data_IF_374667835873
#
_entry.id   IF_374667835873
#
_cell.length_a   1.000
_cell.length_b   1.000
_cell.length_c   1.000
_cell.angle_alpha   90.00
_cell.angle_beta   90.00
_cell.angle_gamma   90.00
#
_symmetry.space_group_name_H-M   'P 1'
#
loop_
_entity.id
_entity.type
_entity.pdbx_description
1 polymer ?
#
# COMPACT_ATOMS: atom_id res chain seq x y z
N UNK A 1 -4.74 33.07 -9.93
CA UNK A 1 -5.76 32.53 -10.60
C UNK A 1 -4.95 32.82 -12.12
N UNK A 2 -4.58 31.38 -12.48
CA UNK A 2 -4.19 31.17 -13.70
C UNK A 2 -4.87 32.53 -14.88
N UNK A 3 -4.46 33.23 -15.85
CA UNK A 3 -5.18 33.69 -16.97
C UNK A 3 -5.83 32.70 -18.05
N UNK A 4 -7.28 33.32 -18.43
CA UNK A 4 -6.96 32.54 -19.90
C UNK A 4 -6.34 31.87 -21.41
N UNK A 5 -5.28 33.10 -20.96
CA UNK A 5 -4.13 33.44 -22.14
C UNK A 5 -3.07 31.71 -21.63
N UNK A 6 -2.69 32.09 -20.37
CA UNK A 6 -1.87 31.32 -19.72
C UNK A 6 -2.18 29.63 -19.65
N UNK A 7 -4.11 29.32 -19.49
CA UNK A 7 -4.58 28.28 -19.52
C UNK A 7 -4.32 27.68 -20.57
N UNK A 8 -4.71 28.44 -22.29
CA UNK A 8 -4.37 28.05 -23.10
C UNK A 8 -2.96 27.63 -23.30
N UNK A 9 -1.73 28.52 -23.50
CA UNK A 9 -0.25 28.14 -23.13
C UNK A 9 -0.40 26.95 -22.47
N UNK A 10 -0.74 26.63 -21.77
CA UNK A 10 -0.51 25.19 -20.42
C UNK A 10 -0.72 24.00 -21.43
N UNK A 11 -2.13 24.42 -22.06
CA UNK A 11 -2.71 23.51 -23.05
C UNK A 11 -2.44 22.98 -24.01
N UNK A 12 -1.60 23.97 -24.85
CA UNK A 12 -0.82 23.60 -26.02
C UNK A 12 0.33 23.12 -25.64
N UNK A 13 0.85 23.62 -24.80
CA UNK A 13 2.81 22.71 -24.42
C UNK A 13 1.97 21.73 -23.84
N UNK A 14 1.14 20.79 -23.09
CA UNK A 14 0.77 19.77 -22.38
C UNK A 14 0.67 18.66 -23.93
N UNK A 15 -0.25 19.07 -24.97
CA UNK A 15 -0.67 18.46 -25.91
C UNK A 15 0.63 18.38 -26.86
N UNK A 16 1.36 18.86 -26.58
CA UNK A 16 2.43 19.07 -27.46
C UNK A 16 3.87 17.65 -26.94
N UNK A 17 4.00 18.11 -25.78
CA UNK A 17 5.11 17.13 -24.97
C UNK A 17 4.10 15.67 -24.39
N UNK A 18 3.28 15.82 -23.99
CA UNK A 18 2.54 14.59 -22.73
C UNK A 18 2.95 15.15 -21.42
N UNK A 19 3.80 15.96 -21.22
CA UNK A 19 5.12 16.13 -19.94
C UNK A 19 3.92 17.22 -18.93
N UNK A 20 4.06 16.85 -18.10
CA UNK A 20 3.86 18.17 -16.62
C UNK A 20 5.12 19.02 -16.52
N UNK A 21 5.33 20.16 -16.86
CA UNK A 21 6.09 20.84 -17.14
C UNK A 21 5.48 21.91 -15.58
N UNK A 22 6.51 22.58 -14.96
CA UNK A 22 6.61 23.12 -13.42
C UNK A 22 5.68 24.07 -13.54
N UNK A 23 5.04 24.80 -14.42
CA UNK A 23 3.51 25.69 -14.47
C UNK A 23 2.56 25.31 -13.89
N UNK A 24 2.10 24.10 -14.53
CA UNK A 24 1.47 23.13 -14.74
C UNK A 24 1.57 22.08 -13.38
N UNK A 25 2.44 21.82 -12.94
CA UNK A 25 2.53 20.75 -11.91
C UNK A 25 1.97 22.17 -10.18
N UNK A 26 2.49 23.02 -10.18
CA UNK A 26 2.01 24.14 -9.52
C UNK A 26 1.06 24.61 -9.47
N UNK A 27 0.02 24.21 -10.43
CA UNK A 27 -1.05 24.67 -10.35
C UNK A 27 -2.45 23.68 -9.52
N UNK A 28 -1.55 22.16 -10.01
CA UNK A 28 -2.21 20.94 -9.38
C UNK A 28 -1.28 21.10 -7.59
N UNK A 29 -0.01 21.52 -7.73
CA UNK A 29 0.16 21.61 -5.93
C UNK A 29 -1.05 22.90 -5.41
N UNK A 30 -1.15 23.85 -6.31
CA UNK A 30 -2.40 25.21 -5.71
C UNK A 30 -3.71 24.72 -5.07
N UNK A 31 -4.06 23.71 -6.33
CA UNK A 31 -5.53 22.90 -6.02
C UNK A 31 -5.32 22.12 -5.11
N UNK A 32 -4.73 21.14 -4.78
CA UNK A 32 -4.80 20.75 -3.63
C UNK A 32 -4.63 20.97 -2.28
N UNK A 33 -3.41 21.99 -2.50
CA UNK A 33 -3.41 23.32 -0.94
C UNK A 33 -4.56 24.15 -0.53
N UNK A 34 -5.46 24.38 -1.80
CA UNK A 34 -6.71 25.54 -1.64
C UNK A 34 -7.79 24.56 -0.92
N UNK A 35 -7.21 23.02 -1.42
CA UNK A 35 -8.60 21.95 -0.70
C UNK A 35 -8.45 21.79 0.87
N UNK A 36 -7.27 21.68 0.75
CA UNK A 36 -6.97 21.26 2.02
C UNK A 36 -6.96 22.81 3.10
N UNK A 37 -6.24 23.46 3.08
CA UNK A 37 -6.52 24.90 3.85
C UNK A 37 -7.94 25.36 3.50
N UNK A 38 -8.90 25.15 2.91
CA UNK A 38 -10.14 25.83 2.77
C UNK A 38 -10.91 25.17 3.82
N UNK A 39 -10.44 23.58 4.35
CA UNK A 39 -11.15 23.18 5.20
C UNK A 39 -12.01 22.16 4.40
N UNK A 40 -12.06 21.83 2.96
CA UNK A 40 -13.09 21.24 2.26
C UNK A 40 -12.19 19.72 1.90
N UNK A 41 -11.42 19.66 2.56
CA UNK A 41 -11.00 17.90 2.64
C UNK A 41 -11.35 16.98 4.39
N UNK A 42 -12.01 16.09 4.35
CA UNK A 42 -11.92 15.33 5.76
C UNK A 42 -10.52 15.27 6.35
N UNK A 43 -10.29 15.72 7.33
CA UNK A 43 -8.81 14.97 8.34
C UNK A 43 -8.59 13.27 7.91
N UNK A 44 -9.45 12.77 7.85
CA UNK A 44 -9.37 11.07 7.44
C UNK A 44 -9.25 10.81 5.90
N UNK A 45 -9.16 12.00 5.02
CA UNK A 45 -8.58 11.74 3.23
C UNK A 45 -7.21 12.42 3.56
N UNK A 46 -7.05 12.56 4.76
CA UNK A 46 -5.13 12.24 4.12
C UNK A 46 -4.06 11.43 4.35
N UNK A 47 -2.73 11.31 4.14
CA UNK A 47 -2.19 9.90 3.94
C UNK A 47 -2.08 9.88 5.51
N UNK A 48 -1.65 10.89 6.09
CA UNK A 48 -1.19 10.93 7.65
C UNK A 48 -1.68 11.07 8.64
N UNK A 49 -3.32 11.17 8.09
CA UNK A 49 -4.82 11.85 9.66
C UNK A 49 -4.43 13.32 9.47
N UNK A 50 -3.51 14.21 9.39
CA UNK A 50 -3.89 15.63 9.12
C UNK A 50 -3.06 16.16 7.98
N UNK A 51 -3.46 17.22 7.06
CA UNK A 51 -3.44 17.95 5.95
C UNK A 51 -1.82 18.98 6.82
N UNK A 52 -1.38 18.73 6.79
CA UNK A 52 0.25 19.23 6.81
C UNK A 52 0.99 19.54 5.14
N UNK A 53 1.90 20.20 4.91
CA UNK A 53 2.33 20.69 3.74
C UNK A 53 2.88 19.28 3.02
N UNK A 54 3.54 18.26 3.24
CA UNK A 54 3.94 16.94 3.49
C UNK A 54 2.90 15.85 2.92
N UNK A 55 2.22 15.70 3.46
CA UNK A 55 0.94 15.07 3.41
C UNK A 55 0.33 15.52 2.06
N UNK A 56 -0.10 16.88 1.86
CA UNK A 56 -0.29 17.56 1.06
C UNK A 56 0.34 17.18 -0.44
N UNK A 57 1.60 17.09 -0.46
CA UNK A 57 2.57 16.94 -1.02
C UNK A 57 2.23 15.77 -1.71
N UNK A 58 2.27 14.80 -1.20
CA UNK A 58 2.15 13.42 -1.23
C UNK A 58 1.36 12.65 -1.69
N UNK A 59 -0.25 13.48 -1.49
CA UNK A 59 -1.36 13.55 -1.88
C UNK A 59 -1.28 13.62 -3.15
N UNK A 60 -0.63 15.29 -3.73
CA UNK A 60 -0.92 15.20 -5.10
C UNK A 60 -0.15 14.54 -5.81
N UNK A 61 1.19 14.64 -5.88
CA UNK A 61 2.40 13.72 -6.36
C UNK A 61 1.37 12.61 -6.57
N UNK A 62 0.96 11.66 -5.63
CA UNK A 62 0.38 10.48 -5.91
C UNK A 62 -0.65 10.45 -7.01
N UNK A 63 -1.25 11.61 -6.69
CA UNK A 63 -2.47 11.88 -7.82
C UNK A 63 -1.93 12.24 -9.40
N UNK A 64 -0.76 13.01 -9.04
CA UNK A 64 -0.31 12.84 -10.49
C UNK A 64 -0.06 11.78 -11.14
N UNK A 65 0.86 10.97 -10.55
CA UNK A 65 1.59 10.22 -10.83
C UNK A 65 0.84 8.47 -11.38
N UNK A 66 0.15 8.73 -10.57
CA UNK A 66 -0.92 7.27 -10.42
C UNK A 66 -2.52 7.37 -11.37
N UNK A 67 -2.74 8.46 -11.40
CA UNK A 67 -4.51 9.12 -11.46
C UNK A 67 -4.15 9.95 -13.01
N UNK A 68 -3.36 11.19 -12.75
CA UNK A 68 -2.99 12.20 -13.78
C UNK A 68 -3.01 11.67 -15.36
N UNK A 69 -1.32 10.99 -14.97
CA UNK A 69 -0.54 10.84 -16.02
C UNK A 69 -1.15 8.94 -16.64
N UNK A 70 -0.64 8.13 -15.82
CA UNK A 70 -1.09 6.43 -16.19
C UNK A 70 -2.45 6.26 -16.77
N UNK A 71 -3.21 7.29 -16.15
CA UNK A 71 -4.42 6.96 -16.96
C UNK A 71 -5.05 8.31 -17.96
N UNK A 72 -4.00 8.68 -18.10
CA UNK A 72 -4.73 9.48 -18.97
C UNK A 72 -5.62 10.50 -18.74
N UNK A 73 -5.85 10.69 -17.32
CA UNK A 73 -7.16 11.91 -17.27
C UNK A 73 -7.13 13.43 -17.30
N UNK A 74 -5.45 13.74 -17.24
CA UNK A 74 -5.05 14.96 -17.73
C UNK A 74 -5.13 15.36 -18.90
N UNK A 75 -4.77 14.46 -19.63
CA UNK A 75 -5.35 14.81 -21.43
C UNK A 75 -7.30 15.36 -21.24
N UNK A 76 -7.68 13.90 -20.74
CA UNK A 76 -8.92 14.24 -20.81
C UNK A 76 -9.44 15.27 -20.10
N UNK A 77 -9.06 16.26 -19.12
CA UNK A 77 -9.56 16.75 -18.16
C UNK A 77 -8.89 18.57 -19.50
N UNK A 78 -8.45 18.49 -20.30
CA UNK A 78 -7.71 19.34 -21.43
C UNK A 78 -8.66 19.38 -22.15
N UNK A 79 -9.28 18.36 -22.48
CA UNK A 79 -9.78 17.62 -24.13
C UNK A 79 -11.44 18.72 -23.96
N UNK A 80 -11.79 17.98 -22.63
CA UNK A 80 -13.19 18.40 -22.06
C UNK A 80 -13.72 19.75 -21.38
N UNK A 81 -12.23 20.47 -20.76
CA UNK A 81 -12.49 21.92 -20.62
C UNK A 81 -12.11 22.84 -21.76
N UNK A 82 -12.94 23.82 -21.77
CA UNK A 82 -12.40 25.16 -23.03
C UNK A 82 -12.25 26.57 -22.39
N UNK A 83 -11.58 26.25 -21.04
CA UNK A 83 -11.44 27.32 -20.05
C UNK A 83 -10.68 26.83 -18.61
N UNK A 84 -10.10 27.74 -18.25
CA UNK A 84 -9.68 27.60 -17.34
C UNK A 84 -10.39 27.03 -15.64
N UNK A 85 -11.44 27.69 -15.42
CA UNK A 85 -12.55 27.58 -14.47
C UNK A 85 -13.04 26.05 -14.38
N UNK A 86 -13.76 25.89 -15.84
CA UNK A 86 -14.39 23.99 -15.58
C UNK A 86 -12.94 23.55 -15.68
N UNK A 87 -11.83 23.61 -16.38
CA UNK A 87 -10.45 22.83 -15.65
C UNK A 87 -10.25 22.47 -14.22
N UNK A 88 -9.99 23.63 -13.47
CA UNK A 88 -9.44 23.81 -12.19
C UNK A 88 -10.95 22.63 -11.72
N UNK A 89 -12.11 22.99 -12.05
CA UNK A 89 -13.10 22.20 -11.08
C UNK A 89 -13.01 20.80 -10.94
N UNK A 90 -12.74 20.16 -13.11
CA UNK A 90 -12.59 19.07 -13.00
C UNK A 90 -11.79 18.40 -12.32
N UNK A 91 -10.09 18.96 -12.10
CA UNK A 91 -9.49 18.84 -11.05
C UNK A 91 -9.51 18.17 -9.88
N UNK A 92 -9.95 19.26 -9.38
CA UNK A 92 -10.18 19.25 -7.54
C UNK A 92 -11.36 17.97 -7.65
N UNK A 93 -12.37 18.01 -8.32
CA UNK A 93 -13.02 16.52 -8.35
C UNK A 93 -12.27 15.22 -8.61
N UNK A 94 -11.39 15.29 -9.62
CA UNK A 94 -10.66 13.96 -9.54
C UNK A 94 -9.38 13.88 -8.56
N UNK A 95 -9.07 14.88 -8.16
CA UNK A 95 -8.15 14.67 -7.08
C UNK A 95 -9.02 14.41 -5.38
N UNK A 96 -10.04 14.80 -5.29
CA UNK A 96 -10.89 14.24 -4.15
C UNK A 96 -11.78 12.49 -4.53
N UNK A 97 -11.48 12.21 -5.28
CA UNK A 97 -12.29 10.93 -5.85
C UNK A 97 -10.76 10.33 -5.68
N UNK A 98 -10.18 10.64 -6.24
CA UNK A 98 -8.59 9.77 -6.07
C UNK A 98 -7.93 9.48 -4.80
N UNK A 99 -8.40 10.78 -3.53
CA UNK A 99 -8.21 10.37 -2.32
C UNK A 99 -9.07 9.41 -1.18
N UNK A 100 -10.06 9.54 -2.09
CA UNK A 100 -11.75 8.59 -1.56
C UNK A 100 -11.27 6.97 -1.72
N UNK A 101 -10.63 6.97 -2.94
CA UNK A 101 -10.07 5.55 -3.77
C UNK A 101 -8.85 4.91 -2.98
N UNK A 102 -7.91 5.91 -2.41
CA UNK A 102 -6.92 5.55 -1.77
C UNK A 102 -7.15 5.30 -0.19
N UNK A 103 -7.97 5.66 0.02
CA UNK A 103 -8.74 5.56 1.90
C UNK A 103 -9.07 4.49 1.60
N UNK A 104 -10.21 4.18 0.45
CA UNK A 104 -10.18 2.40 0.22
C UNK A 104 -9.53 1.32 -0.31
N UNK A 105 -7.64 1.63 -0.15
CA UNK A 105 -6.69 0.67 0.02
C UNK A 105 -5.97 1.30 1.49
N UNK A 106 -6.56 1.10 2.22
CA UNK A 106 -6.41 1.02 3.44
C UNK A 106 -5.05 0.19 3.81
N UNK A 107 -4.50 0.15 5.02
CA UNK A 107 -3.86 -1.01 5.98
C UNK A 107 -4.21 -1.64 6.07
N UNK A 108 -5.79 -1.73 6.14
CA UNK A 108 -6.78 -2.87 6.20
C UNK A 108 -6.69 -3.77 5.28
N UNK A 109 -6.50 -3.35 3.59
CA UNK A 109 -6.65 -3.99 2.36
C UNK A 109 -5.56 -4.06 2.09
N UNK A 110 -4.26 -3.48 2.23
CA UNK A 110 -3.02 -4.44 2.44
C UNK A 110 -3.16 -5.73 3.10
N UNK A 111 -3.15 -5.65 4.51
CA UNK A 111 -3.40 -6.60 5.11
C UNK A 111 -4.34 -7.89 4.73
N UNK A 112 -5.42 -7.60 4.58
CA UNK A 112 -6.89 -8.26 4.07
C UNK A 112 -5.99 -9.12 2.71
N UNK A 113 -5.76 -8.17 1.76
CA UNK A 113 -5.17 -9.08 0.39
C UNK A 113 -3.96 -9.99 1.18
N UNK A 114 -2.88 -9.35 1.34
CA UNK A 114 -1.77 -10.47 1.79
C UNK A 114 -2.60 -11.66 2.24
N UNK A 115 -3.82 -11.31 3.70
CA UNK A 115 -4.13 -12.61 4.26
C UNK A 115 -5.37 -13.76 3.01
N UNK A 116 -5.54 -12.94 2.03
CA UNK A 116 -6.39 -14.24 0.94
C UNK A 116 -4.86 -14.59 -0.15
N UNK A 117 -4.08 -14.12 0.06
CA UNK A 117 -2.68 -14.66 -0.92
C UNK A 117 -2.58 -16.22 0.36
N UNK A 118 -2.11 -15.55 1.50
CA UNK A 118 -1.82 -16.88 2.18
C UNK A 118 -2.78 -17.94 2.35
N UNK A 119 -4.18 -17.48 2.60
CA UNK A 119 -5.02 -18.52 1.89
C UNK A 119 -5.16 -19.30 0.91
N UNK A 120 -5.27 -18.50 -0.23
CA UNK A 120 -5.14 -19.21 -1.69
C UNK A 120 -3.59 -20.27 -1.50
N UNK A 121 -3.17 -19.60 -1.29
CA UNK A 121 -1.20 -20.11 -1.86
C UNK A 121 -0.43 -21.00 -1.10
N UNK A 122 -1.02 -20.80 0.68
CA UNK A 122 -0.64 -21.58 1.97
C UNK A 122 -0.96 -22.86 1.48
N UNK A 123 -0.04 -23.70 1.86
CA UNK A 123 -0.47 -25.51 2.21
C UNK A 123 -0.76 -25.57 3.38
N UNK A 124 -1.04 -24.72 4.24
CA UNK A 124 -1.92 -25.23 5.58
C UNK A 124 -3.45 -24.57 5.56
N UNK A 125 -4.15 -24.09 4.47
CA UNK A 125 -5.05 -23.40 4.25
C UNK A 125 -5.62 -24.19 3.38
N UNK A 126 -7.11 -24.43 2.56
CA UNK A 126 -7.88 -24.77 1.83
C UNK A 126 -9.33 -24.01 1.35
N UNK A 127 -10.15 -23.68 0.17
CA UNK A 127 -11.26 -23.42 0.33
C UNK A 127 -11.95 -24.77 0.28
N UNK A 128 -13.06 -24.38 1.36
CA UNK A 128 -13.85 -25.66 1.62
C UNK A 128 -15.63 -25.71 0.83
N UNK A 129 -15.85 -24.36 0.82
CA UNK A 129 -17.10 -23.94 0.10
C UNK A 129 -16.20 -22.84 -0.74
N UNK A 130 -16.23 -22.99 -2.24
CA UNK A 130 -16.01 -21.84 -3.04
C UNK A 130 -17.69 -21.06 -3.27
N UNK A 131 -17.32 -19.97 -3.55
CA UNK A 131 -18.58 -18.59 -3.65
C UNK A 131 -18.01 -18.08 -4.88
N UNK A 132 -19.28 -17.44 -5.34
CA UNK A 132 -18.97 -16.59 -6.73
C UNK A 132 -17.96 -15.11 -6.16
N UNK A 133 -17.92 -14.96 -5.28
CA UNK A 133 -17.21 -13.94 -4.50
C UNK A 133 -16.01 -14.16 -3.95
N UNK A 134 -15.08 -13.82 -4.15
CA UNK A 134 -13.72 -14.40 -3.34
C UNK A 134 -13.53 -13.94 -1.48
N UNK A 135 -14.08 -13.12 -1.48
CA UNK A 135 -14.72 -12.53 -0.17
C UNK A 135 -15.70 -13.57 0.41
N UNK A 136 -16.51 -14.13 0.20
CA UNK A 136 -17.72 -14.92 0.43
C UNK A 136 -17.18 -16.26 0.54
N UNK A 137 -15.95 -17.00 -0.09
CA UNK A 137 -15.33 -17.70 0.21
C UNK A 137 -15.38 -18.45 1.56
N UNK A 138 -15.46 -19.93 2.10
CA UNK A 138 -15.53 -20.91 2.94
C UNK A 138 -13.61 -21.46 2.81
N UNK A 139 -12.91 -20.90 4.42
CA UNK A 139 -11.89 -21.19 3.80
C UNK A 139 -11.63 -22.16 5.59
N UNK A 140 -10.56 -22.84 5.47
CA UNK A 140 -10.40 -23.68 6.84
C UNK A 140 -8.71 -24.34 6.90
N UNK A 141 -8.73 -24.77 8.00
CA UNK A 141 -7.21 -25.58 7.60
C UNK A 141 -7.62 -26.97 6.78
N UNK A 142 -6.20 -27.14 6.40
CA UNK A 142 -6.00 -28.04 4.91
C UNK A 142 -6.47 -29.59 5.75
N UNK A 143 -6.37 -29.74 6.64
CA UNK A 143 -6.09 -31.04 7.63
C UNK A 143 -7.32 -31.32 7.98
N UNK A 144 -8.55 -30.36 8.25
CA UNK A 144 -9.73 -30.80 8.90
C UNK A 144 -10.39 -31.51 7.74
N UNK A 145 -11.03 -32.32 8.70
CA UNK A 145 -12.23 -33.68 8.44
C UNK A 145 -14.12 -32.67 8.28
N UNK A 146 -14.42 -32.55 7.53
CA UNK A 146 -15.73 -31.97 7.45
C UNK A 146 -15.85 -30.84 8.45
N UNK A 147 -15.57 -29.67 8.09
CA UNK A 147 -15.56 -28.92 9.15
C UNK A 147 -17.10 -27.91 8.57
N UNK A 148 -17.39 -27.04 9.89
CA UNK A 148 -18.99 -26.39 9.80
C UNK A 148 -18.48 -25.56 9.50
N UNK A 149 -19.35 -24.43 8.83
CA UNK A 149 -19.03 -23.09 8.77
C UNK A 149 -19.38 -22.28 10.17
N UNK A 150 -18.55 -21.02 10.05
CA UNK A 150 -18.92 -20.48 11.37
C UNK A 150 -20.33 -19.66 11.60
N UNK A 151 -20.98 -20.35 12.87
CA UNK A 151 -22.00 -20.12 13.66
C UNK A 151 -22.14 -18.93 14.84
N UNK A 152 -20.96 -18.17 15.06
CA UNK A 152 -20.73 -17.77 16.04
C UNK A 152 -20.93 -16.00 15.87
N UNK A 153 -21.03 -15.05 16.73
CA UNK A 153 -20.93 -13.60 16.31
C UNK A 153 -19.23 -13.32 16.10
N UNK A 154 -19.22 -12.24 15.60
CA UNK A 154 -18.30 -11.66 15.11
C UNK A 154 -17.13 -11.02 16.31
N UNK A 155 -18.23 -10.81 17.63
CA UNK A 155 -16.92 -10.25 18.87
C UNK A 155 -16.46 -11.69 19.48
N UNK A 156 -17.42 -13.30 19.36
CA UNK A 156 -16.72 -14.14 20.17
C UNK A 156 -15.47 -14.48 19.27
N UNK A 157 -15.58 -14.30 17.60
CA UNK A 157 -14.29 -14.54 17.04
C UNK A 157 -13.16 -13.40 17.32
N UNK A 158 -13.54 -12.24 17.70
CA UNK A 158 -12.91 -10.83 18.11
C UNK A 158 -12.06 -11.72 19.40
N UNK A 159 -12.78 -12.15 19.95
CA UNK A 159 -12.39 -12.52 21.97
C UNK A 159 -11.27 -14.10 21.33
N UNK A 160 -11.61 -14.79 20.49
CA UNK A 160 -10.64 -15.80 19.73
C UNK A 160 -9.01 -15.36 19.42
N UNK A 161 -9.30 -14.06 18.70
CA UNK A 161 -8.42 -13.53 17.97
C UNK A 161 -6.96 -12.88 19.24
N UNK A 162 -7.91 -12.06 20.57
CA UNK A 162 -7.30 -11.69 21.40
C UNK A 162 -6.74 -13.09 22.38
N UNK A 163 -7.33 -14.03 22.21
CA UNK A 163 -6.87 -14.97 22.94
C UNK A 163 -5.52 -15.96 22.27
N UNK A 164 -4.86 -15.51 21.00
CA UNK A 164 -3.93 -15.80 20.58
C UNK A 164 -2.50 -15.33 21.23
N UNK A 165 -2.64 -14.09 21.93
CA UNK A 165 -1.62 -13.38 22.88
C UNK A 165 -1.29 -12.37 21.70
N UNK A 166 -0.04 -11.54 22.18
CA UNK A 166 0.69 -10.72 21.32
C UNK A 166 0.72 -10.76 20.44
N UNK A 167 0.81 -10.36 19.07
CA UNK A 167 1.98 -10.29 17.52
C UNK A 167 2.41 -9.32 17.44
N UNK A 168 4.01 -9.89 16.88
CA UNK A 168 4.64 -8.49 16.73
C UNK A 168 4.59 -7.70 15.39
N UNK A 169 3.83 -6.61 15.81
CA UNK A 169 3.27 -5.40 14.86
C UNK A 169 4.66 -4.62 14.69
N UNK A 170 5.25 -4.78 13.37
CA UNK A 170 6.46 -3.75 13.01
C UNK A 170 6.09 -2.52 12.49
N UNK A 171 5.96 -1.65 14.08
CA UNK A 171 5.91 -0.30 13.56
C UNK A 171 6.49 0.49 12.78
N UNK A 172 6.90 1.24 11.62
CA UNK A 172 7.62 2.01 10.98
C UNK A 172 7.83 2.97 11.77
N UNK A 173 8.73 3.51 11.74
CA UNK A 173 9.60 4.74 13.07
C UNK A 173 8.65 5.88 11.73
N UNK A 174 7.39 6.97 12.63
CA UNK A 174 6.86 7.98 11.76
C UNK A 174 7.74 8.66 11.30
N UNK A 175 8.82 8.53 10.88
CA UNK A 175 9.75 9.95 9.76
C UNK A 175 9.77 9.24 8.64
N UNK A 176 8.93 8.45 7.71
CA UNK A 176 9.05 7.99 6.57
C UNK A 176 7.31 7.64 6.60
N UNK A 177 6.75 8.86 5.73
CA UNK A 177 5.18 8.86 5.62
C UNK A 177 5.26 7.76 4.98
N UNK A 178 5.06 6.37 4.68
CA UNK A 178 4.48 5.46 4.15
C UNK A 178 5.33 4.08 5.28
N UNK A 179 4.58 3.26 5.91
CA UNK A 179 4.28 2.36 5.46
C UNK A 179 3.65 2.07 7.41
N UNK A 180 2.36 1.49 6.86
CA UNK A 180 1.67 0.77 7.69
C UNK A 180 1.90 0.08 8.94
N UNK A 181 1.55 -0.23 10.02
CA UNK A 181 2.20 -1.49 10.82
C UNK A 181 1.30 -2.73 10.24
N UNK A 182 2.08 -3.30 9.49
CA UNK A 182 2.40 -4.79 8.69
C UNK A 182 2.92 -5.63 9.49
N UNK A 183 1.78 -7.25 9.91
CA UNK A 183 1.89 -8.14 10.50
C UNK A 183 2.95 -9.04 9.85
N UNK A 184 4.35 -9.19 9.96
CA UNK A 184 5.20 -9.89 9.31
C UNK A 184 4.29 -11.56 9.11
N UNK A 185 4.78 -12.13 7.75
CA UNK A 185 3.68 -13.01 7.06
C UNK A 185 3.93 -14.30 8.06
N UNK A 186 5.00 -14.40 8.69
CA UNK A 186 4.57 -15.65 9.42
C UNK A 186 3.74 -15.18 11.03
N UNK A 187 3.52 -13.73 11.40
CA UNK A 187 2.97 -13.63 12.68
C UNK A 187 1.20 -13.52 11.70
N UNK A 188 1.51 -13.14 10.63
CA UNK A 188 -0.01 -13.16 9.53
C UNK A 188 -0.33 -14.83 10.08
N UNK A 189 0.28 -15.61 9.44
CA UNK A 189 0.23 -17.32 9.65
C UNK A 189 0.24 -17.73 10.94
N UNK A 190 0.76 -17.50 11.83
CA UNK A 190 0.52 -17.45 13.42
C UNK A 190 -1.13 -17.46 13.51
N UNK A 191 -1.48 -15.58 13.61
CA UNK A 191 -2.88 -15.43 13.36
C UNK A 191 -3.96 -15.91 13.16
N UNK A 192 -3.62 -16.61 11.77
CA UNK A 192 -4.68 -17.40 11.15
C UNK A 192 -4.99 -18.77 11.53
N UNK A 193 -3.62 -19.30 11.72
CA UNK A 193 -3.77 -20.94 11.84
C UNK A 193 -4.34 -20.85 13.47
N UNK A 194 -3.94 -19.95 14.29
CA UNK A 194 -4.61 -19.83 15.63
C UNK A 194 -5.90 -19.71 15.62
N UNK A 195 -6.24 -18.88 14.89
CA UNK A 195 -7.61 -18.13 14.54
C UNK A 195 -8.80 -19.53 14.11
N UNK A 196 -8.70 -19.89 12.79
CA UNK A 196 -9.02 -21.06 12.68
C UNK A 196 -8.98 -22.69 13.68
N UNK A 197 -7.80 -22.94 14.26
CA UNK A 197 -7.70 -23.47 15.12
C UNK A 197 -8.65 -23.53 16.55
N UNK A 198 -8.82 -21.94 17.14
CA UNK A 198 -9.69 -21.89 17.84
C UNK A 198 -11.33 -21.93 17.74
N UNK A 199 -11.51 -21.47 16.97
CA UNK A 199 -12.59 -21.34 15.84
C UNK A 199 -13.38 -22.50 15.64
N UNK A 200 -12.83 -23.68 15.21
CA UNK A 200 -12.84 -25.22 14.71
C UNK A 200 -14.13 -24.82 13.79
N UNK A 201 -13.98 -23.84 13.38
CA UNK A 201 -15.24 -23.62 11.59
C UNK A 201 -14.50 -23.13 10.91
N UNK A 202 -14.87 -23.10 9.54
CA UNK A 202 -15.07 -22.26 8.26
C UNK A 202 -15.11 -20.60 8.74
N UNK A 203 -14.20 -19.77 7.65
CA UNK A 203 -14.55 -18.38 8.13
C UNK A 203 -14.18 -17.87 6.47
N UNK A 204 -15.17 -16.84 6.53
CA UNK A 204 -14.90 -16.26 4.86
C UNK A 204 -13.67 -14.96 5.31
N UNK A 205 -13.33 -14.38 4.53
CA UNK A 205 -12.70 -13.24 3.91
C UNK A 205 -13.02 -12.09 4.40
N UNK A 206 -13.98 -11.93 4.63
CA UNK A 206 -14.88 -10.56 5.10
C UNK A 206 -15.05 -11.11 6.80
N UNK A 207 -15.08 -12.07 7.30
CA UNK A 207 -14.91 -12.26 8.82
C UNK A 207 -13.59 -11.83 9.31
N UNK A 208 -12.59 -12.64 8.51
CA UNK A 208 -11.29 -12.53 9.25
C UNK A 208 -10.74 -11.14 8.93
N UNK A 209 -11.17 -10.24 7.81
CA UNK A 209 -11.09 -8.73 7.70
C UNK A 209 -11.77 -8.17 8.91
N UNK A 210 -12.92 -8.21 9.26
CA UNK A 210 -13.64 -7.68 10.13
C UNK A 210 -12.78 -7.70 12.02
N UNK A 211 -12.08 -9.19 12.21
CA UNK A 211 -11.13 -9.59 12.83
C UNK A 211 -9.91 -8.46 12.82
N UNK A 212 -9.57 -8.42 11.52
CA UNK A 212 -8.00 -8.31 11.58
C UNK A 212 -8.14 -6.26 11.89
N UNK A 213 -8.95 -5.71 11.01
CA UNK A 213 -9.93 -4.22 11.65
C UNK A 213 -9.42 -3.95 13.45
N UNK A 214 -10.39 -4.92 13.62
CA UNK A 214 -10.91 -4.70 14.82
C UNK A 214 -9.39 -4.90 16.16
N UNK A 215 -8.79 -5.83 15.64
CA UNK A 215 -7.90 -6.62 16.63
C UNK A 215 -6.22 -5.70 16.83
N UNK A 216 -5.99 -4.92 15.35
CA UNK A 216 -5.09 -4.22 15.07
C UNK A 216 -5.57 -2.54 14.72
N UNK A 217 -6.83 -2.24 15.46
CA UNK A 217 -6.94 -1.18 15.48
C UNK A 217 -7.06 -0.30 14.01
N UNK A 218 -7.33 -1.09 13.17
CA UNK A 218 -7.20 -0.79 11.46
C UNK A 218 -8.88 -0.38 11.04
N UNK A 219 -9.82 -0.39 11.99
CA UNK A 219 -10.73 0.47 11.53
C UNK A 219 -10.25 2.09 11.40
N UNK A 220 -11.45 2.45 10.00
CA UNK A 220 -11.45 4.00 10.29
C UNK A 220 -11.47 4.45 11.23
N UNK A 221 -10.87 5.67 11.72
CA UNK A 221 -11.32 6.19 12.96
C UNK A 221 -12.60 6.66 13.07
N UNK A 222 -13.36 6.21 14.09
CA UNK A 222 -14.76 7.36 14.66
C UNK A 222 -14.60 8.32 15.17
N UNK A 223 -15.27 9.12 14.20
CA UNK A 223 -15.01 10.23 14.47
C UNK A 223 -15.97 10.57 15.83
N UNK A 224 -14.85 10.58 16.81
CA UNK A 224 -14.96 10.96 18.09
C UNK A 224 -14.44 12.52 18.28
N UNK A 225 -15.96 13.14 18.10
CA UNK A 225 -15.96 14.81 18.03
C UNK A 225 -15.20 15.23 19.67
N UNK A 226 -14.19 15.40 19.75
CA UNK A 226 -13.44 15.90 21.14
C UNK A 226 -12.25 16.67 20.75
N UNK A 227 -12.03 17.23 21.60
CA UNK A 227 -10.99 18.37 21.54
C UNK A 227 -9.93 17.87 22.18
N UNK A 228 -8.68 18.61 21.76
CA UNK A 228 -6.94 18.40 22.38
C UNK A 228 -6.38 16.80 22.48
N UNK A 229 -5.73 17.26 21.71
CA UNK A 229 -4.29 16.86 21.89
C UNK A 229 -3.09 17.65 21.53
N UNK A 230 -2.17 18.13 22.39
CA UNK A 230 -1.07 19.23 21.67
C UNK A 230 0.07 18.11 21.31
N UNK A 231 0.82 18.94 20.24
CA UNK A 231 1.60 18.06 19.45
C UNK A 231 3.45 18.64 20.52
N UNK A 232 4.29 17.67 20.40
CA UNK A 232 5.37 17.99 20.68
C UNK A 232 5.75 17.34 19.33
N UNK A 233 7.05 18.91 19.06
CA UNK A 233 7.60 18.82 17.62
C UNK A 233 9.05 18.13 17.85
N UNK A 234 9.32 17.67 17.00
CA UNK A 234 11.07 17.01 16.92
C UNK A 234 11.54 17.69 15.33
N UNK A 235 12.27 17.92 15.42
CA UNK A 235 13.58 18.72 14.59
C UNK A 235 13.80 17.67 13.52
N UNK A 236 14.09 17.77 11.91
CA UNK A 236 14.71 17.94 11.01
C UNK A 236 15.94 16.99 10.75
N UNK A 237 15.61 16.79 9.64
CA UNK A 237 16.91 16.58 8.72
C UNK A 237 18.66 15.75 8.72
N UNK A 238 18.48 14.79 8.29
CA UNK A 238 19.68 13.92 8.05
C UNK A 238 19.40 12.85 7.04
N UNK A 239 19.58 12.74 6.23
CA UNK A 239 19.74 11.41 5.04
C UNK A 239 19.72 10.17 5.68
N UNK A 240 19.40 8.82 5.46
CA UNK A 240 18.67 7.98 6.23
C UNK A 240 19.92 7.10 6.64
N UNK A 241 20.12 7.07 7.72
CA UNK A 241 21.74 6.54 8.60
C UNK A 241 21.39 5.19 7.84
N UNK A 242 23.17 4.73 8.12
CA UNK A 242 22.97 3.44 7.41
C UNK A 242 22.15 2.30 8.48
N UNK A 243 21.98 2.37 9.71
CA UNK A 243 21.25 1.54 9.78
C UNK A 243 19.72 1.50 9.42
N UNK A 244 19.00 2.52 9.00
CA UNK A 244 17.73 3.06 8.47
C UNK A 244 17.74 1.82 7.30
N UNK A 245 18.80 2.10 6.23
CA UNK A 245 18.97 1.67 5.20
C UNK A 245 19.32 -0.05 5.38
N UNK A 246 19.78 -0.40 6.49
CA UNK A 246 19.50 -2.08 6.26
C UNK A 246 18.59 -2.55 7.16
N UNK A 247 17.38 -1.90 8.02
CA UNK A 247 16.60 -2.18 8.23
C UNK A 247 15.26 -2.14 7.29
N UNK A 248 15.33 -1.27 6.17
CA UNK A 248 14.61 -1.17 5.40
C UNK A 248 14.89 -2.80 4.32
N UNK A 249 16.31 -2.70 4.09
CA UNK A 249 16.51 -4.17 3.66
C UNK A 249 15.98 -5.50 4.07
N UNK A 250 16.08 -5.05 5.86
CA UNK A 250 15.61 -6.46 5.88
C UNK A 250 14.26 -6.76 6.45
N UNK A 251 13.46 -5.82 6.26
CA UNK A 251 11.77 -5.37 5.76
C UNK A 251 11.48 -6.01 4.41
N UNK A 252 12.22 -5.25 4.25
CA UNK A 252 12.03 -5.54 1.99
C UNK A 252 12.15 -6.89 1.81
N UNK A 253 13.72 -7.63 2.37
CA UNK A 253 13.41 -9.50 2.67
C UNK A 253 12.24 -9.96 3.59
N UNK A 254 11.89 -9.38 4.12
CA UNK A 254 10.58 -10.37 4.92
C UNK A 254 9.73 -9.96 4.01
N UNK A 255 9.25 -9.27 2.77
CA UNK A 255 7.94 -9.27 2.20
C UNK A 255 8.16 -10.23 0.44
N UNK A 256 9.86 -10.44 0.39
CA UNK A 256 10.16 -11.53 -1.07
C UNK A 256 8.98 -12.61 -0.49
N UNK A 257 8.55 -13.10 -1.27
CA UNK A 257 8.20 -14.44 -1.54
C UNK A 257 9.50 -15.34 -1.73
N UNK A 258 9.57 -17.03 -1.22
CA UNK A 258 10.82 -17.74 -1.04
C UNK A 258 11.24 -17.79 -2.75
N UNK A 259 10.38 -17.75 -3.65
CA UNK A 259 11.26 -17.65 -4.91
C UNK A 259 11.82 -16.16 -5.47
N UNK A 260 11.13 -14.99 -5.09
CA UNK A 260 12.03 -13.72 -5.33
C UNK A 260 13.07 -13.51 -4.66
N UNK A 261 13.43 -14.28 -3.32
CA UNK A 261 14.46 -14.17 -2.33
C UNK A 261 15.79 -14.51 -2.97
N UNK A 262 15.21 -16.08 -3.62
CA UNK A 262 16.28 -16.98 -4.09
C UNK A 262 16.32 -16.22 -5.78
N UNK A 263 15.90 -15.50 -6.48
CA UNK A 263 15.90 -15.03 -7.65
C UNK A 263 16.92 -14.01 -7.51
N UNK A 264 16.74 -13.24 -6.20
CA UNK A 264 17.53 -11.99 -5.91
C UNK A 264 19.05 -12.51 -5.90
N UNK A 265 19.44 -13.73 -4.50
CA UNK A 265 20.25 -14.49 -4.20
C UNK A 265 21.33 -14.97 -5.61
N UNK A 266 20.62 -15.54 -6.33
CA UNK A 266 21.54 -16.27 -7.34
C UNK A 266 21.79 -15.32 -8.48
N UNK A 267 21.26 -13.98 -8.85
CA UNK A 267 21.28 -12.33 -9.23
C UNK A 267 22.63 -12.13 -8.65
N UNK A 268 22.75 -11.93 -7.39
CA UNK A 268 24.11 -11.87 -6.49
C UNK A 268 25.00 -12.45 -6.96
N UNK A 269 24.65 -14.04 -6.72
CA UNK A 269 26.13 -14.66 -6.90
C UNK A 269 26.69 -14.93 -8.39
N UNK A 270 26.36 -14.09 -9.06
CA UNK A 270 26.69 -13.73 -10.22
C UNK A 270 25.84 -14.23 -11.38
N UNK A 271 25.25 -15.20 -11.39
CA UNK A 271 24.29 -16.21 -12.30
C UNK A 271 23.44 -15.37 -13.56
N UNK A 272 24.30 -15.66 -14.44
CA UNK A 272 23.00 -15.30 -15.27
C UNK A 272 21.41 -15.62 -15.31
N UNK A 273 20.88 -14.07 -16.23
CA UNK A 273 18.74 -14.75 -16.05
C UNK A 273 19.06 -16.18 -16.32
N UNK A 274 19.41 -16.86 -17.62
CA UNK A 274 19.41 -18.11 -18.29
C UNK A 274 20.20 -19.09 -16.85
N UNK A 275 20.85 -19.01 -16.22
CA UNK A 275 21.03 -19.98 -15.30
C UNK A 275 20.50 -19.99 -14.45
N UNK A 276 19.58 -18.89 -13.56
CA UNK A 276 18.50 -18.43 -13.05
C UNK A 276 17.52 -19.64 -13.56
N UNK A 277 16.95 -19.23 -14.60
CA UNK A 277 15.69 -19.83 -15.52
C UNK A 277 16.40 -21.50 -15.09
N UNK A 278 17.47 -21.53 -15.85
CA UNK A 278 17.39 -23.22 -15.79
C UNK A 278 17.64 -24.03 -14.14
N UNK A 279 18.45 -23.21 -13.07
CA UNK A 279 17.93 -23.42 -12.08
C UNK A 279 16.83 -23.57 -11.22
N UNK A 280 15.92 -22.73 -11.53
CA UNK A 280 14.78 -22.48 -11.03
C UNK A 280 13.85 -23.42 -12.00
N UNK A 281 13.37 -23.93 -13.00
CA UNK A 281 12.99 -24.62 -14.05
C UNK A 281 11.71 -23.66 -14.60
N UNK A 282 11.67 -22.25 -14.30
CA UNK A 282 11.06 -21.22 -14.93
C UNK A 282 11.47 -20.71 -16.31
N UNK A 283 10.41 -19.56 -16.98
CA UNK A 283 10.41 -19.06 -18.01
C UNK A 283 11.56 -17.89 -17.72
N UNK A 284 12.46 -17.29 -18.83
CA UNK A 284 13.02 -16.05 -18.46
C UNK A 284 12.49 -14.97 -18.37
N UNK A 285 11.64 -15.11 -18.67
CA UNK A 285 10.26 -13.87 -18.46
C UNK A 285 10.01 -13.52 -16.85
N UNK A 286 9.89 -14.74 -16.40
CA UNK A 286 9.66 -15.14 -15.34
C UNK A 286 10.51 -14.65 -14.29
N UNK A 287 11.72 -15.17 -14.29
CA UNK A 287 12.83 -14.63 -13.66
C UNK A 287 12.79 -12.93 -13.65
N UNK A 288 13.00 -12.54 -14.93
CA UNK A 288 12.87 -10.76 -14.63
C UNK A 288 11.43 -10.41 -14.33
N UNK A 289 10.29 -10.67 -14.10
CA UNK A 289 9.74 -10.54 -13.45
C UNK A 289 9.81 -10.26 -11.71
N UNK A 290 10.36 -11.55 -11.38
CA UNK A 290 10.32 -11.78 -10.06
C UNK A 290 11.32 -10.30 -9.46
N UNK A 291 12.48 -10.18 -10.30
CA UNK A 291 13.72 -9.55 -10.09
C UNK A 291 12.86 -7.87 -10.24
N UNK A 292 11.76 -7.51 -11.02
CA UNK A 292 11.43 -6.07 -11.21
C UNK A 292 10.60 -6.09 -9.85
N UNK A 293 9.64 -7.02 -9.69
CA UNK A 293 8.90 -7.06 -8.26
C UNK A 293 10.14 -6.86 -7.10
N UNK A 294 10.57 -7.89 -6.78
CA UNK A 294 11.96 -7.40 -5.66
C UNK A 294 11.99 -5.94 -6.00
N UNK A 295 12.52 -5.47 -6.75
CA UNK A 295 13.05 -3.89 -7.45
C UNK A 295 11.74 -3.42 -6.11
N UNK A 296 10.89 -3.28 -6.61
CA UNK A 296 9.55 -2.63 -6.45
C UNK A 296 9.55 -2.72 -4.54
N UNK A 297 9.99 -3.65 -4.52
CA UNK A 297 9.78 -3.84 -2.64
C UNK A 297 10.49 -3.32 -2.35
N UNK A 298 11.99 -2.71 -2.42
CA UNK A 298 12.99 -1.94 -2.62
C UNK A 298 12.52 -1.07 -2.36
N UNK A 299 12.50 -0.22 -3.80
CA UNK A 299 11.72 1.16 -3.86
C UNK A 299 10.47 1.42 -2.89
N UNK A 300 9.89 0.37 -2.51
CA UNK A 300 8.85 1.09 -1.27
C UNK A 300 9.38 1.05 -0.06
N UNK A 301 10.42 0.22 0.62
CA UNK A 301 11.17 0.49 1.75
C UNK A 301 11.93 1.68 1.92
N UNK A 302 12.66 2.45 0.70
CA UNK A 302 13.44 3.21 0.54
C UNK A 302 12.96 4.51 0.75
N UNK A 303 11.91 4.69 0.55
CA UNK A 303 11.04 6.14 0.48
C UNK A 303 11.68 7.20 -0.86
N UNK A 304 13.01 7.04 -1.59
CA UNK A 304 13.26 8.13 -2.08
C UNK A 304 14.45 7.14 -3.49
N UNK A 305 14.29 7.27 -4.41
CA UNK A 305 14.45 6.24 -5.38
C UNK A 305 16.14 6.46 -5.55
N UNK A 306 16.91 7.07 -5.13
CA UNK A 306 18.23 6.81 -5.19
C UNK A 306 18.51 5.97 -3.51
N UNK A 307 17.93 5.95 -2.88
CA UNK A 307 17.63 5.39 -1.97
C UNK A 307 17.41 3.34 -1.81
N UNK A 308 16.61 3.40 -3.06
CA UNK A 308 15.91 2.56 -3.60
C UNK A 308 17.06 1.54 -3.46
N UNK A 309 18.03 2.14 -4.64
CA UNK A 309 19.57 1.51 -4.69
C UNK A 309 20.49 0.92 -4.06
N UNK A 310 20.25 2.04 -2.76
CA UNK A 310 21.17 1.45 -1.49
C UNK A 310 20.71 -0.05 -0.54
N UNK A 311 18.86 0.59 -0.47
CA UNK A 311 18.62 -0.65 0.11
C UNK A 311 18.36 -1.82 -0.99
N UNK A 312 18.29 -1.99 -2.23
CA UNK A 312 18.71 -3.12 -2.73
C UNK A 312 19.89 -3.90 -2.69
N UNK A 313 21.09 -3.06 -2.53
CA UNK A 313 22.53 -3.42 -2.43
C UNK A 313 22.90 -3.78 -0.81
N UNK A 314 21.95 -3.31 0.21
CA UNK A 314 21.66 -4.20 1.50
C UNK A 314 20.89 -5.08 1.57
N UNK A 315 19.81 -5.29 0.62
CA UNK A 315 19.09 -6.68 0.67
C UNK A 315 20.34 -7.71 -0.29
N UNK A 316 20.94 -7.14 -0.85
CA UNK A 316 22.05 -8.27 -1.96
C UNK A 316 23.17 -8.80 -0.77
N UNK A 317 23.50 -7.90 -0.11
CA UNK A 317 24.46 -7.80 1.31
C UNK A 317 23.85 -9.23 2.38
N UNK A 318 22.75 -8.78 2.92
CA UNK A 318 22.38 -9.49 3.77
C UNK A 318 22.09 -11.27 3.39
N UNK A 319 21.60 -11.22 1.91
CA UNK A 319 21.39 -12.49 1.46
C UNK A 319 22.65 -13.76 1.13
N UNK A 320 24.05 -12.33 0.73
CA UNK A 320 25.01 -13.11 0.56
C UNK A 320 25.34 -14.02 1.71
#
# INVERSE_FOLDING_TARGET
MIGDEQYTAMRARFRASGDIDAELYDVLMRIGRGLAHGGRLAPALSPSGIWDSDAFADAVHGWVERRLLRTGALHAAFDHASAERPFLRSLERSFRHYLESERERGEIDNLVSRTHALLRDGAGFRDWVPQAQASDTWWGLSEWVDPGPWQGSEDRLLALAWSLGSFELFQYRHTVGRASPVLATGELLRLLGGLFGRAEALLTLRLIAAVLARRFDLAPPQLVTDEEAEAEEVASGSGPDESELEDAAFAAIAELTRRQAEVLYRKVAGETLEQIREALGVSRGTVDNELRRAGMVALRHAGEADDATRVLEKMIDALS
#
